data_IF_059726828313
#
_entry.id   IF_059726828313
#
_cell.length_a   1.000
_cell.length_b   1.000
_cell.length_c   1.000
_cell.angle_alpha   90.00
_cell.angle_beta   90.00
_cell.angle_gamma   90.00
#
_symmetry.space_group_name_H-M   'P 1'
#
loop_
_entity.id
_entity.type
_entity.pdbx_description
1 polymer ?
#
# COMPACT_ATOMS: atom_id res chain seq x y z
N UNK A 1 -30.08 -8.17 16.60
CA UNK A 1 -28.75 -8.68 16.89
C UNK A 1 -27.83 -8.51 15.84
N UNK A 2 -26.97 -7.95 16.84
CA UNK A 2 -25.51 -7.15 15.90
C UNK A 2 -24.87 -8.23 15.05
N UNK A 3 -24.16 -7.92 14.01
CA UNK A 3 -22.82 -8.89 13.48
C UNK A 3 -21.82 -9.29 14.61
N UNK A 4 -21.68 -10.06 15.37
CA UNK A 4 -20.66 -10.60 16.34
C UNK A 4 -19.01 -10.34 16.00
N UNK A 5 -18.75 -10.75 14.48
CA UNK A 5 -17.54 -10.41 13.87
C UNK A 5 -17.13 -9.28 13.91
N UNK A 6 -18.70 -7.82 13.40
CA UNK A 6 -18.40 -6.58 13.37
C UNK A 6 -18.36 -5.84 14.72
N UNK A 7 -19.21 -6.36 15.71
CA UNK A 7 -18.75 -6.28 16.90
C UNK A 7 -17.33 -6.22 17.68
N UNK A 8 -16.94 -8.05 17.29
CA UNK A 8 -15.60 -7.98 17.90
C UNK A 8 -14.58 -6.81 17.22
N UNK A 9 -14.94 -6.76 15.88
CA UNK A 9 -13.64 -5.56 15.26
C UNK A 9 -13.86 -4.31 15.61
N UNK A 10 -15.13 -4.20 16.41
CA UNK A 10 -15.38 -2.52 16.92
C UNK A 10 -14.68 -2.40 17.98
N UNK A 11 -15.37 -3.58 18.92
CA UNK A 11 -15.29 -3.65 20.69
C UNK A 11 -13.48 -4.06 20.67
N UNK A 12 -12.58 -4.18 20.02
CA UNK A 12 -11.30 -4.90 20.45
C UNK A 12 -9.95 -4.05 19.19
N UNK A 13 -10.07 -3.16 19.94
CA UNK A 13 -9.44 -1.82 18.77
C UNK A 13 -7.60 -2.70 19.18
N UNK A 14 -6.80 -2.11 17.50
CA UNK A 14 -5.79 -2.27 17.36
C UNK A 14 -4.97 -1.94 18.69
N UNK A 15 -3.63 -2.40 19.38
CA UNK A 15 -3.12 -1.75 19.84
C UNK A 15 -2.38 -0.61 19.19
N UNK A 16 -1.80 -0.25 18.29
CA UNK A 16 -1.53 0.96 17.96
C UNK A 16 -2.65 2.03 18.18
N UNK A 17 -4.11 1.66 18.02
CA UNK A 17 -5.18 2.46 17.96
C UNK A 17 -5.30 2.81 19.68
N UNK A 18 -4.84 1.81 20.89
CA UNK A 18 -5.02 1.90 22.02
C UNK A 18 -3.85 2.69 22.44
N UNK A 19 -2.62 2.97 21.85
CA UNK A 19 -1.65 3.54 22.36
C UNK A 19 -1.65 4.82 22.02
N UNK A 20 -2.18 5.11 20.68
CA UNK A 20 -2.58 6.22 19.82
C UNK A 20 -3.72 7.12 20.73
N UNK A 21 -5.02 6.40 21.57
CA UNK A 21 -5.57 6.98 22.17
C UNK A 21 -5.38 7.89 23.44
N UNK A 22 -4.56 6.61 24.09
CA UNK A 22 -3.57 6.96 25.74
C UNK A 22 -2.21 8.01 25.15
N UNK A 23 -1.97 8.23 24.03
CA UNK A 23 -1.30 9.63 23.71
C UNK A 23 -2.24 10.41 23.89
N UNK A 24 -3.03 10.59 22.89
CA UNK A 24 -3.83 11.63 23.20
C UNK A 24 -4.51 12.16 24.44
N UNK A 25 -4.95 11.55 25.36
CA UNK A 25 -5.06 11.53 26.76
C UNK A 25 -3.93 12.06 27.53
N UNK A 26 -2.76 11.39 27.39
CA UNK A 26 -1.54 11.80 27.78
C UNK A 26 -1.30 13.31 27.14
N UNK A 27 -1.19 13.93 25.92
CA UNK A 27 -1.42 15.03 25.40
C UNK A 27 -1.85 15.83 26.40
N UNK A 28 -3.05 15.63 26.79
CA UNK A 28 -4.32 16.27 27.70
C UNK A 28 -3.98 16.60 28.88
N UNK A 29 -3.15 15.85 29.29
CA UNK A 29 -2.99 15.84 30.85
C UNK A 29 -1.54 16.71 31.26
N UNK A 30 -0.89 16.24 30.42
CA UNK A 30 0.84 16.84 30.67
C UNK A 30 1.32 17.94 29.84
N UNK A 31 0.57 18.18 28.48
CA UNK A 31 1.68 19.02 27.33
C UNK A 31 1.88 18.22 26.71
N UNK A 32 1.47 18.81 25.15
CA UNK A 32 2.13 18.17 24.20
C UNK A 32 3.32 18.33 24.32
N UNK A 33 4.08 18.46 24.48
CA UNK A 33 5.30 18.93 24.18
C UNK A 33 6.32 17.88 25.04
N UNK A 34 5.38 17.34 26.11
CA UNK A 34 6.06 16.65 27.05
C UNK A 34 5.37 15.04 26.34
N UNK A 35 4.69 15.02 25.63
CA UNK A 35 4.20 13.26 24.78
C UNK A 35 5.20 12.88 23.37
N UNK A 36 6.06 12.64 23.19
CA UNK A 36 6.94 11.68 22.49
C UNK A 36 5.95 10.17 22.02
N UNK A 37 5.00 10.72 21.04
CA UNK A 37 4.20 9.55 20.34
C UNK A 37 4.43 9.02 19.36
N UNK A 38 4.73 7.48 18.86
CA UNK A 38 5.35 7.14 17.91
C UNK A 38 3.86 5.85 17.70
N UNK A 39 2.84 6.19 18.04
CA UNK A 39 2.10 5.24 17.88
C UNK A 39 1.52 4.93 15.95
N UNK A 40 1.48 6.13 15.55
CA UNK A 40 1.10 6.35 14.38
C UNK A 40 2.17 7.01 13.27
N UNK A 41 2.08 6.60 12.50
CA UNK A 41 2.96 6.61 11.75
C UNK A 41 2.57 7.89 10.84
N UNK A 42 2.01 9.05 11.41
CA UNK A 42 1.71 10.17 10.54
C UNK A 42 3.22 11.23 9.38
N UNK A 43 3.61 11.28 8.64
CA UNK A 43 4.52 12.16 7.81
C UNK A 43 4.84 13.27 9.10
N UNK A 44 5.91 13.30 9.63
CA UNK A 44 6.97 14.68 9.83
C UNK A 44 7.53 15.68 9.22
N UNK A 45 7.28 15.12 7.78
CA UNK A 45 7.68 16.69 7.05
C UNK A 45 6.02 17.07 6.65
N UNK A 46 6.11 18.51 6.20
CA UNK A 46 4.87 19.19 5.37
C UNK A 46 4.49 18.49 4.05
N UNK A 47 3.15 18.15 3.50
CA UNK A 47 3.12 18.18 1.92
C UNK A 47 3.85 19.32 1.07
N UNK A 48 4.34 18.99 0.16
CA UNK A 48 5.07 20.16 -0.99
C UNK A 48 3.83 21.74 -1.42
N UNK A 49 4.49 22.32 -1.26
CA UNK A 49 3.87 23.47 -1.56
C UNK A 49 3.11 23.90 -2.62
N UNK A 50 3.86 22.86 -3.81
CA UNK A 50 2.72 22.48 -5.24
C UNK A 50 1.47 21.80 -5.04
N UNK A 51 1.38 21.07 -3.63
CA UNK A 51 -0.35 20.60 -2.84
C UNK A 51 -1.15 21.83 -2.73
N UNK A 52 -0.18 23.03 -1.99
CA UNK A 52 -1.11 24.45 -1.64
C UNK A 52 -1.73 25.12 -2.62
N UNK A 53 -0.62 24.99 -3.75
CA UNK A 53 -1.38 25.93 -4.75
C UNK A 53 -2.21 25.40 -5.91
N UNK A 54 -1.98 23.94 -6.07
CA UNK A 54 -2.40 22.85 -6.72
C UNK A 54 -4.27 23.22 -6.22
N UNK A 55 -4.29 23.22 -5.11
CA UNK A 55 -5.63 22.90 -4.16
C UNK A 55 -6.52 24.81 -4.80
N UNK A 56 -5.07 25.67 -4.56
CA UNK A 56 -5.61 26.92 -4.79
C UNK A 56 -6.47 27.30 -5.80
N UNK A 57 -5.16 26.73 -6.67
CA UNK A 57 -5.75 26.88 -8.12
C UNK A 57 -6.94 26.31 -8.92
N UNK A 58 -7.69 24.92 -8.61
CA UNK A 58 -8.78 23.94 -8.53
C UNK A 58 -9.98 24.86 -7.65
N UNK A 59 -9.90 25.73 -6.67
CA UNK A 59 -10.99 26.28 -5.81
C UNK A 59 -11.26 27.40 -6.89
N UNK A 60 -10.76 27.76 -7.78
CA UNK A 60 -10.92 29.31 -9.03
C UNK A 60 -11.58 28.37 -9.82
N UNK A 61 -11.90 27.03 -10.30
CA UNK A 61 -12.83 26.53 -10.97
C UNK A 61 -14.00 26.46 -10.68
N UNK A 62 -15.10 26.15 -11.76
CA UNK A 62 -16.66 25.85 -11.83
C UNK A 62 -16.46 25.17 -10.38
N UNK A 63 -17.68 25.30 -9.42
CA UNK A 63 -17.93 24.52 -8.52
C UNK A 63 -18.71 23.15 -8.88
N UNK A 64 -19.48 22.94 -9.59
CA UNK A 64 -20.41 22.30 -10.17
C UNK A 64 -19.29 21.09 -10.81
N UNK A 65 -18.41 21.40 -11.78
CA UNK A 65 -17.34 20.73 -12.55
C UNK A 65 -16.43 20.32 -11.34
N UNK A 66 -15.82 21.17 -10.21
CA UNK A 66 -14.75 21.05 -9.50
C UNK A 66 -15.16 19.40 -8.44
N UNK A 67 -16.77 19.51 -7.76
CA UNK A 67 -17.59 18.68 -6.82
C UNK A 67 -18.42 17.71 -7.33
N UNK A 68 -18.14 17.62 -8.71
CA UNK A 68 -19.04 16.48 -9.60
C UNK A 68 -18.85 15.00 -9.44
N UNK A 69 -19.44 14.23 -9.19
CA UNK A 69 -19.48 13.03 -9.06
C UNK A 69 -18.13 12.89 -10.77
N UNK A 70 -16.98 12.00 -10.08
CA UNK A 70 -16.41 10.99 -11.33
C UNK A 70 -17.15 9.76 -11.91
N UNK A 71 -16.51 8.69 -12.94
CA UNK A 71 -16.91 7.44 -12.97
C UNK A 71 -15.89 6.48 -11.98
N UNK A 72 -16.94 5.73 -11.40
CA UNK A 72 -16.58 4.58 -10.36
C UNK A 72 -15.09 5.23 -10.37
N UNK A 73 -14.50 4.26 -11.40
CA UNK A 73 -12.63 4.23 -11.60
C UNK A 73 -11.71 5.53 -11.34
N UNK A 74 -12.72 6.64 -11.08
CA UNK A 74 -11.67 7.63 -11.19
C UNK A 74 -11.85 9.19 -12.06
N UNK A 75 -11.41 9.98 -12.14
CA UNK A 75 -11.67 10.91 -13.60
C UNK A 75 -10.63 10.61 -14.62
N UNK A 76 -10.90 10.34 -15.86
CA UNK A 76 -10.10 9.93 -17.10
C UNK A 76 -8.35 10.52 -16.79
N UNK A 77 -8.58 11.65 -16.61
CA UNK A 77 -7.45 12.65 -16.96
C UNK A 77 -6.47 12.39 -15.74
N UNK A 78 -7.09 12.25 -14.55
CA UNK A 78 -6.25 11.43 -13.34
C UNK A 78 -5.81 10.49 -13.69
N UNK A 79 -6.37 9.58 -14.12
CA UNK A 79 -5.77 8.29 -14.33
C UNK A 79 -5.17 8.54 -16.01
N UNK A 80 -5.40 9.19 -16.49
CA UNK A 80 -3.87 9.50 -17.87
C UNK A 80 -2.72 9.54 -16.92
N UNK A 81 -2.75 10.67 -15.96
CA UNK A 81 -1.77 11.51 -15.68
C UNK A 81 -0.97 9.89 -14.57
N UNK A 82 -1.55 9.38 -13.94
CA UNK A 82 -1.15 8.28 -13.39
C UNK A 82 -0.42 6.90 -14.09
N UNK A 83 -0.65 6.44 -15.10
CA UNK A 83 -0.44 5.69 -15.97
C UNK A 83 0.71 6.64 -17.00
N UNK A 84 0.54 7.45 -17.29
CA UNK A 84 1.88 8.26 -18.04
C UNK A 84 3.20 8.40 -16.76
N UNK A 85 3.08 8.89 -15.70
CA UNK A 85 3.69 8.55 -14.99
C UNK A 85 4.56 7.37 -14.43
N UNK A 86 3.86 6.37 -14.67
CA UNK A 86 3.81 4.92 -14.38
C UNK A 86 4.82 4.29 -15.77
N UNK A 87 4.33 4.48 -17.03
CA UNK A 87 5.24 5.02 -17.89
C UNK A 87 6.86 5.21 -17.92
N UNK A 88 6.92 6.25 -17.55
CA UNK A 88 7.80 7.35 -17.64
C UNK A 88 8.98 7.11 -16.31
N UNK A 89 8.18 6.07 -15.00
CA UNK A 89 9.17 6.26 -14.02
C UNK A 89 9.67 4.49 -13.93
N UNK A 90 8.88 3.83 -14.64
CA UNK A 90 9.04 2.04 -14.55
C UNK A 90 9.00 1.22 -15.79
N UNK A 91 9.10 2.32 -17.24
CA UNK A 91 9.31 1.95 -18.23
C UNK A 91 8.34 0.27 -18.89
N UNK A 92 7.14 0.47 -17.88
CA UNK A 92 6.25 -0.57 -18.23
C UNK A 92 4.88 -0.11 -19.56
N UNK A 93 4.32 -0.70 -19.94
CA UNK A 93 3.24 -0.62 -20.94
C UNK A 93 1.85 0.15 -20.37
N UNK A 94 1.75 0.97 -19.15
CA UNK A 94 0.73 1.15 -18.50
C UNK A 94 -0.39 1.91 -19.09
N UNK A 95 -1.59 1.30 -19.17
CA UNK A 95 -2.68 2.19 -19.73
C UNK A 95 -3.94 2.76 -18.40
N UNK A 96 -4.43 3.79 -18.94
CA UNK A 96 -5.26 4.43 -18.04
C UNK A 96 -6.82 3.62 -17.82
N UNK A 97 -6.86 2.66 -18.42
CA UNK A 97 -7.99 1.69 -18.34
C UNK A 97 -7.53 0.52 -17.08
N UNK A 98 -6.44 0.72 -17.02
CA UNK A 98 -5.88 -0.34 -15.82
C UNK A 98 -5.49 0.45 -14.38
N UNK A 99 -5.94 1.70 -14.41
CA UNK A 99 -5.98 2.45 -13.23
C UNK A 99 -7.20 2.55 -12.54
N UNK A 100 -7.39 2.74 -11.05
CA UNK A 100 -8.28 2.96 -10.82
C UNK A 100 -8.11 3.63 -9.12
N UNK A 101 -8.20 4.75 -9.26
CA UNK A 101 -8.30 5.46 -7.99
C UNK A 101 -9.11 4.85 -7.39
N UNK A 102 -8.35 5.41 -5.67
CA UNK A 102 -8.74 4.80 -4.32
C UNK A 102 -9.40 5.77 -3.42
N UNK A 103 -9.76 5.13 -2.28
CA UNK A 103 -9.68 6.28 -0.56
C UNK A 103 -8.13 5.81 -0.30
N UNK A 104 -7.18 5.79 -0.73
CA UNK A 104 -5.76 5.25 0.14
C UNK A 104 -5.90 3.82 -0.31
N UNK A 105 -4.40 3.66 -0.06
CA UNK A 105 -3.85 2.05 -0.41
C UNK A 105 -4.78 0.92 0.11
N UNK A 106 -5.64 1.06 1.46
CA UNK A 106 -6.13 0.84 2.13
C UNK A 106 -7.54 0.16 1.35
N UNK A 107 -8.00 1.13 0.92
CA UNK A 107 -9.48 0.61 0.39
C UNK A 107 -8.87 0.12 -1.26
N UNK A 108 -7.50 0.49 -2.01
CA UNK A 108 -7.03 -0.50 -2.72
C UNK A 108 -7.53 -1.80 -2.41
N UNK A 109 -6.43 -2.44 -1.48
CA UNK A 109 -6.06 -3.52 -0.83
C UNK A 109 -6.96 -4.54 -0.85
N UNK A 110 -8.32 -3.60 0.00
CA UNK A 110 -9.43 -4.40 0.32
C UNK A 110 -10.31 -4.81 -1.10
N UNK A 111 -10.12 -3.93 -2.22
CA UNK A 111 -10.44 -4.32 -3.84
C UNK A 111 -9.86 -5.13 -4.11
N UNK A 112 -8.55 -4.84 -3.70
CA UNK A 112 -7.61 -5.88 -4.80
C UNK A 112 -7.66 -7.38 -4.22
N UNK A 113 -7.76 -7.58 -2.71
CA UNK A 113 -8.06 -9.38 -2.59
C UNK A 113 -9.21 -9.75 -2.77
N UNK A 114 -10.72 -8.74 -2.86
CA UNK A 114 -11.92 -9.44 -3.37
C UNK A 114 -11.77 -9.30 -4.53
N UNK A 115 -11.11 -8.86 -5.62
CA UNK A 115 -11.13 -9.05 -6.81
C UNK A 115 -10.51 -10.24 -7.30
N UNK A 116 -9.49 -10.75 -6.91
CA UNK A 116 -8.52 -12.32 -7.12
C UNK A 116 -8.65 -13.41 -6.18
N UNK A 117 -9.80 -13.17 -4.98
CA UNK A 117 -10.35 -14.21 -4.42
C UNK A 117 -11.32 -14.84 -4.43
N UNK A 118 -11.63 -16.42 -3.94
CA UNK A 118 -13.19 -16.26 -3.91
C UNK A 118 -12.99 -17.12 -2.29
N UNK A 119 -14.45 -17.06 -1.64
CA UNK A 119 -14.53 -17.22 -0.47
C UNK A 119 -14.08 -18.76 -0.04
N UNK A 120 -13.13 -19.00 1.04
CA UNK A 120 -12.48 -20.05 1.11
C UNK A 120 -11.29 -19.89 0.37
N UNK A 121 -10.11 -19.48 -0.41
CA UNK A 121 -9.26 -18.96 -0.55
C UNK A 121 -8.14 -18.63 0.47
N UNK A 122 -7.48 -19.20 -0.10
CA UNK A 122 -5.50 -18.43 1.20
C UNK A 122 -5.24 -17.16 0.29
N UNK A 123 -5.02 -16.40 1.33
CA UNK A 123 -4.06 -15.02 1.13
C UNK A 123 -2.61 -15.23 1.93
N UNK A 124 -1.25 -15.56 1.71
CA UNK A 124 -0.32 -15.19 1.97
C UNK A 124 -0.38 -13.82 2.56
N UNK A 125 0.50 -13.45 3.64
CA UNK A 125 0.96 -12.64 4.09
C UNK A 125 2.67 -12.94 4.55
N UNK A 126 3.59 -11.72 4.64
CA UNK A 126 4.77 -12.40 4.55
C UNK A 126 4.92 -11.25 6.39
N UNK A 127 4.97 -12.02 7.11
CA UNK A 127 5.77 -11.39 8.64
C UNK A 127 6.89 -10.97 8.85
N UNK A 128 7.42 -9.64 9.64
CA UNK A 128 5.89 -8.76 10.46
C UNK A 128 5.33 -8.31 9.18
N UNK A 129 4.13 -7.70 9.29
CA UNK A 129 3.05 -7.44 8.10
C UNK A 129 2.31 -6.19 8.78
N UNK A 130 1.61 -5.26 8.18
CA UNK A 130 0.50 -4.70 9.03
C UNK A 130 -0.93 -5.23 9.52
N UNK A 131 -0.83 -4.78 10.79
CA UNK A 131 -2.11 -5.75 11.45
C UNK A 131 -3.65 -5.87 10.19
N UNK A 132 -3.62 -4.85 9.38
CA UNK A 132 -5.33 -4.89 8.93
C UNK A 132 -5.13 -5.29 7.71
N UNK A 133 -4.57 -6.39 7.13
CA UNK A 133 -4.36 -7.07 6.27
C UNK A 133 -5.19 -8.58 6.63
N UNK A 134 -4.71 -8.85 8.13
CA UNK A 134 -6.20 -9.97 8.04
C UNK A 134 -7.64 -10.05 8.19
N UNK A 135 -7.97 -8.38 8.28
CA UNK A 135 -8.89 -7.84 8.31
C UNK A 135 -9.60 -7.89 7.16
N UNK A 136 -8.69 -7.30 6.38
CA UNK A 136 -9.88 -7.27 4.93
C UNK A 136 -9.49 -9.21 3.59
N UNK A 137 -8.46 -9.71 4.35
CA UNK A 137 -8.54 -10.97 3.85
C UNK A 137 -9.59 -11.88 4.17
N UNK A 138 -9.63 -12.07 5.57
CA UNK A 138 -11.37 -12.54 6.11
C UNK A 138 -12.26 -11.77 6.21
N UNK A 139 -12.45 -10.89 5.65
CA UNK A 139 -13.60 -9.70 5.45
C UNK A 139 -14.15 -9.86 3.61
N UNK A 140 -12.68 -10.93 2.95
CA UNK A 140 -13.25 -11.40 1.76
C UNK A 140 -13.77 -12.99 2.24
N UNK A 141 -13.81 -13.32 3.33
CA UNK A 141 -14.08 -14.56 3.48
C UNK A 141 -12.88 -15.77 3.21
N UNK A 142 -11.40 -15.53 3.03
CA UNK A 142 -10.48 -16.13 2.68
C UNK A 142 -9.89 -16.27 3.85
N UNK A 143 -8.73 -17.50 3.90
CA UNK A 143 -7.80 -17.49 5.08
C UNK A 143 -6.67 -17.08 4.52
N UNK A 144 -6.32 -16.23 6.18
CA UNK A 144 -4.83 -15.44 5.77
C UNK A 144 -3.61 -16.62 6.41
N UNK A 145 -2.72 -17.24 5.30
CA UNK A 145 -1.33 -17.92 6.03
C UNK A 145 -0.73 -17.23 6.14
N UNK A 146 0.31 -16.64 6.97
CA UNK A 146 1.66 -16.29 7.69
C UNK A 146 2.88 -16.91 7.42
N UNK A 147 3.49 -16.08 6.42
CA UNK A 147 5.09 -17.00 6.21
C UNK A 147 5.80 -15.87 6.71
N UNK A 148 6.95 -16.36 7.69
CA UNK A 148 8.18 -15.51 8.44
C UNK A 148 8.64 -15.20 6.92
N UNK A 149 9.49 -14.01 7.31
CA UNK A 149 10.42 -13.24 6.37
C UNK A 149 11.67 -13.83 6.54
N UNK A 150 12.75 -14.19 5.85
CA UNK A 150 13.94 -14.25 6.22
C UNK A 150 15.08 -13.53 7.56
N UNK A 151 15.37 -13.88 8.80
CA UNK A 151 16.59 -13.01 9.44
C UNK A 151 17.73 -13.41 9.56
N UNK A 152 18.34 -12.59 9.33
CA UNK A 152 17.92 -10.83 9.54
C UNK A 152 17.49 -10.00 8.92
N UNK A 153 17.80 -10.48 7.46
CA UNK A 153 18.08 -9.18 6.09
C UNK A 153 16.08 -9.18 6.59
N UNK A 154 15.38 -10.02 6.28
CA UNK A 154 13.81 -9.33 6.35
C UNK A 154 13.64 -9.77 4.63
N UNK A 155 14.18 -10.59 4.13
CA UNK A 155 13.97 -10.66 2.72
C UNK A 155 12.80 -11.43 2.57
N UNK A 156 11.81 -11.92 1.56
CA UNK A 156 11.30 -13.09 1.09
C UNK A 156 12.17 -14.39 1.42
N UNK A 157 11.47 -15.69 2.31
CA UNK A 157 12.34 -16.58 3.08
C UNK A 157 11.37 -17.39 1.51
N UNK A 158 11.72 -17.69 1.19
CA UNK A 158 11.73 -18.47 -0.45
C UNK A 158 11.41 -19.67 0.10
N UNK A 159 11.97 -20.82 0.53
CA UNK A 159 11.47 -21.88 1.16
C UNK A 159 10.23 -21.98 1.98
N UNK A 160 10.58 -20.98 2.90
CA UNK A 160 9.25 -21.08 3.33
C UNK A 160 7.77 -21.08 2.86
N UNK A 161 7.87 -20.04 1.84
CA UNK A 161 6.59 -20.01 0.66
C UNK A 161 6.33 -20.64 -0.25
N UNK A 162 7.40 -21.38 -0.44
CA UNK A 162 7.43 -22.60 -1.60
C UNK A 162 6.24 -24.00 -0.83
N UNK A 163 6.98 -23.91 0.68
CA UNK A 163 5.61 -24.97 1.49
C UNK A 163 4.43 -24.24 1.72
N UNK A 164 4.40 -23.26 1.53
CA UNK A 164 2.96 -22.83 2.39
C UNK A 164 2.36 -22.38 1.10
N UNK A 165 2.81 -22.17 0.04
CA UNK A 165 1.66 -22.19 -1.51
C UNK A 165 1.30 -23.39 -2.08
N UNK A 166 0.17 -23.69 -1.69
CA UNK A 166 -1.06 -24.89 -2.05
C UNK A 166 -2.36 -24.50 -3.27
N UNK A 167 -3.22 -25.22 -3.65
CA UNK A 167 -4.47 -25.67 -3.94
C UNK A 167 -4.93 -24.31 -3.94
N UNK A 168 -5.20 -23.89 -2.63
CA UNK A 168 -6.20 -22.74 -2.20
C UNK A 168 -5.24 -21.30 -2.24
N UNK A 169 -4.21 -21.36 -2.10
CA UNK A 169 -3.15 -20.04 -2.56
C UNK A 169 -4.23 -18.86 -4.23
N UNK A 170 -4.54 -18.12 -3.38
CA UNK A 170 -4.96 -17.05 -4.72
C UNK A 170 -3.73 -16.27 -4.78
N UNK A 171 -3.66 -15.54 -3.52
CA UNK A 171 -2.93 -14.23 -3.79
C UNK A 171 -1.88 -13.97 -2.52
N UNK A 172 -0.57 -13.42 -2.71
CA UNK A 172 0.19 -12.92 -1.58
C UNK A 172 0.04 -11.69 -1.75
N UNK A 173 0.42 -10.93 -0.28
CA UNK A 173 0.38 -9.60 -0.27
C UNK A 173 2.27 -9.40 -0.11
N UNK A 174 2.77 -8.36 -0.65
CA UNK A 174 3.96 -8.08 -0.64
C UNK A 174 4.19 -6.39 -0.58
N UNK A 175 4.78 -6.08 0.68
CA UNK A 175 4.80 -4.96 1.28
C UNK A 175 6.40 -4.43 0.99
N UNK A 176 7.09 -3.90 -0.48
CA UNK A 176 8.01 -2.91 0.20
C UNK A 176 8.57 -1.95 -0.22
N UNK A 177 9.07 -0.90 0.56
CA UNK A 177 9.64 -1.08 1.74
C UNK A 177 8.72 -1.60 2.59
N UNK A 178 9.16 -1.92 3.68
CA UNK A 178 8.05 -2.86 4.43
C UNK A 178 7.56 -2.20 5.92
N UNK A 179 6.54 -2.19 6.17
CA UNK A 179 6.41 -1.37 7.59
C UNK A 179 6.03 -3.02 7.76
N UNK A 180 6.53 -3.00 9.41
CA UNK A 180 6.96 -2.39 10.28
C UNK A 180 8.90 -2.53 10.06
N UNK A 181 9.68 -3.30 9.23
CA UNK A 181 10.98 -3.26 9.38
C UNK A 181 11.34 -2.10 8.90
N UNK A 182 11.26 -1.58 7.59
CA UNK A 182 12.07 -0.70 6.69
C UNK A 182 12.76 -1.47 5.73
N UNK A 183 12.55 -2.92 5.67
CA UNK A 183 13.35 -3.48 4.84
C UNK A 183 12.63 -3.53 3.20
N UNK A 184 13.76 -2.95 2.46
CA UNK A 184 13.28 -3.53 0.79
C UNK A 184 13.84 -4.89 0.53
N UNK A 185 13.10 -5.50 -0.63
CA UNK A 185 13.03 -6.58 -1.12
C UNK A 185 14.43 -6.60 -2.25
N UNK A 186 15.41 -6.98 -2.19
CA UNK A 186 15.95 -6.95 -3.54
C UNK A 186 15.49 -7.92 -4.75
N UNK A 187 16.30 -7.06 -5.88
CA UNK A 187 16.24 -7.90 -7.26
C UNK A 187 16.30 -9.01 -7.33
N UNK A 188 17.15 -9.57 -6.75
CA UNK A 188 17.44 -11.10 -7.09
C UNK A 188 16.70 -12.07 -6.15
N UNK A 189 15.86 -11.45 -4.84
CA UNK A 189 15.16 -12.15 -3.77
C UNK A 189 13.62 -12.07 -4.69
N UNK A 190 13.47 -10.88 -5.48
CA UNK A 190 12.10 -10.79 -6.42
C UNK A 190 12.38 -11.75 -7.33
N UNK A 191 12.85 -12.17 -8.32
CA UNK A 191 13.14 -12.71 -9.07
C UNK A 191 13.09 -14.46 -8.84
N UNK A 192 13.94 -14.74 -7.30
CA UNK A 192 14.12 -15.84 -7.19
C UNK A 192 11.93 -16.41 -6.62
N UNK A 193 11.82 -14.97 -5.95
CA UNK A 193 10.10 -15.22 -6.19
C UNK A 193 9.10 -15.33 -6.96
N UNK A 194 9.52 -14.70 -7.79
CA UNK A 194 8.88 -14.94 -9.66
C UNK A 194 8.82 -16.36 -9.93
N UNK A 195 10.68 -17.04 -10.02
CA UNK A 195 10.57 -18.35 -9.81
C UNK A 195 9.74 -19.04 -9.53
N UNK A 196 9.87 -18.95 -8.14
CA UNK A 196 9.16 -19.55 -7.46
C UNK A 196 7.31 -19.97 -7.91
N UNK A 197 7.29 -18.35 -8.04
CA UNK A 197 5.22 -18.48 -8.45
C UNK A 197 5.13 -18.59 -9.83
N UNK A 198 5.80 -19.04 -10.97
CA UNK A 198 5.98 -19.42 -12.06
C UNK A 198 5.94 -21.22 -11.96
N UNK A 199 6.73 -21.60 -11.25
CA UNK A 199 6.64 -23.21 -10.63
C UNK A 199 5.44 -23.46 -9.98
N UNK A 200 5.18 -22.96 -9.65
CA UNK A 200 3.88 -23.31 -8.62
C UNK A 200 2.66 -23.13 -9.27
N UNK A 201 2.45 -22.04 -10.29
CA UNK A 201 1.39 -22.20 -11.25
C UNK A 201 1.13 -23.22 -11.88
N UNK A 202 2.22 -23.46 -12.66
CA UNK A 202 2.65 -24.75 -13.62
C UNK A 202 1.81 -26.16 -12.52
N UNK A 203 2.38 -26.68 -11.32
CA UNK A 203 2.39 -26.94 -10.72
C UNK A 203 0.84 -27.74 -10.11
N UNK A 204 0.55 -26.30 -10.06
CA UNK A 204 -0.85 -26.11 -9.19
C UNK A 204 -2.00 -26.25 -10.53
N UNK A 205 -1.83 -25.63 -11.46
CA UNK A 205 -2.89 -25.04 -12.55
C UNK A 205 -3.65 -23.79 -12.41
N UNK A 206 -3.16 -23.27 -11.76
CA UNK A 206 -3.76 -22.09 -10.99
C UNK A 206 -3.19 -20.45 -10.87
N UNK A 207 -3.07 -19.80 -11.27
CA UNK A 207 -2.97 -18.17 -11.75
C UNK A 207 -2.79 -18.17 -10.02
N UNK A 208 -1.67 -17.11 -9.54
CA UNK A 208 -1.32 -16.72 -7.80
C UNK A 208 -1.31 -14.89 -8.51
N UNK A 209 -1.80 -13.99 -7.89
CA UNK A 209 -1.38 -12.72 -8.11
C UNK A 209 -0.33 -12.31 -6.68
N UNK A 210 0.53 -11.30 -7.10
CA UNK A 210 0.74 -10.54 -6.68
C UNK A 210 0.20 -9.12 -6.12
N UNK A 211 -0.28 -8.80 -4.81
CA UNK A 211 -0.74 -7.05 -4.58
C UNK A 211 0.24 -6.62 -3.72
N UNK A 212 1.14 -5.78 -4.48
CA UNK A 212 2.18 -5.18 -4.27
C UNK A 212 1.30 -3.79 -3.23
N UNK A 213 1.84 -4.29 -2.22
CA UNK A 213 1.64 -2.61 -1.09
C UNK A 213 2.86 -1.80 -1.23
N UNK A 214 2.43 -0.20 -1.72
CA UNK A 214 3.45 0.33 -2.25
C UNK A 214 3.61 1.46 -1.53
N UNK A 215 2.94 2.13 -0.11
CA UNK A 215 2.09 2.86 0.15
C UNK A 215 4.20 4.11 0.19
N UNK A 216 5.46 3.33 0.46
CA UNK A 216 6.64 3.81 0.52
C UNK A 216 7.67 4.00 -0.02
N UNK A 217 7.19 3.52 -1.50
CA UNK A 217 8.12 3.58 -2.56
C UNK A 217 8.80 4.41 -2.78
N UNK A 218 8.73 5.33 -2.35
CA UNK A 218 9.81 6.70 -2.72
C UNK A 218 10.65 7.11 -1.16
N UNK A 219 10.18 6.69 -0.56
CA UNK A 219 11.10 6.80 1.31
C UNK A 219 11.74 5.83 1.14
N UNK A 220 13.28 5.93 0.71
CA UNK A 220 14.24 5.02 0.94
C UNK A 220 15.23 5.97 0.93
N UNK A 221 16.15 5.24 1.74
CA UNK A 221 17.51 5.91 2.38
C UNK A 221 18.79 5.50 1.48
N UNK A 222 18.77 5.48 -0.54
CA UNK A 222 19.71 4.81 -1.29
C UNK A 222 19.26 3.33 -1.29
N UNK A 223 18.89 3.08 -0.83
CA UNK A 223 18.30 1.53 -1.74
C UNK A 223 17.45 1.38 -3.06
N UNK A 224 17.33 0.77 -3.85
CA UNK A 224 16.38 0.83 -5.20
C UNK A 224 15.67 -0.05 -4.86
N UNK A 225 13.98 0.20 -5.27
CA UNK A 225 13.03 -0.54 -4.99
C UNK A 225 12.22 -0.86 -6.19
N UNK A 226 12.88 -2.24 -6.44
CA UNK A 226 12.44 -3.00 -7.67
C UNK A 226 10.44 -2.66 -8.06
N UNK A 227 9.96 -2.69 -9.69
CA UNK A 227 9.06 -2.43 -9.51
C UNK A 227 8.23 -3.79 -10.08
N UNK A 228 7.70 -4.53 -9.11
CA UNK A 228 7.09 -5.73 -8.60
C UNK A 228 6.38 -5.68 -10.21
N UNK A 229 5.21 -5.58 -11.11
CA UNK A 229 4.97 -6.00 -12.32
C UNK A 229 6.03 -5.98 -13.25
N UNK A 230 7.45 -5.18 -12.97
CA UNK A 230 8.63 -5.66 -14.34
C UNK A 230 8.83 -7.71 -13.65
N UNK A 231 8.72 -7.90 -12.35
CA UNK A 231 9.51 -8.72 -12.13
C UNK A 231 8.30 -9.96 -12.45
N UNK A 232 7.05 -9.73 -11.53
CA UNK A 232 5.72 -10.58 -11.73
C UNK A 232 4.57 -10.00 -12.32
N UNK A 233 4.32 -10.41 -13.68
CA UNK A 233 3.03 -9.61 -14.39
C UNK A 233 1.87 -9.64 -13.80
N UNK A 234 1.78 -10.61 -12.89
CA UNK A 234 0.69 -10.96 -12.21
C UNK A 234 0.37 -9.86 -10.69
N UNK A 235 0.94 -9.02 -11.15
CA UNK A 235 1.13 -7.93 -9.97
C UNK A 235 -0.07 -7.05 -9.92
N UNK A 236 -0.93 -6.74 -9.11
CA UNK A 236 -2.02 -5.64 -8.72
C UNK A 236 -1.08 -4.58 -7.63
N UNK A 237 -0.57 -3.15 -8.00
CA UNK A 237 0.04 -2.52 -7.13
C UNK A 237 -1.04 -1.48 -6.57
N UNK A 238 -0.97 -1.25 -5.25
CA UNK A 238 -1.78 -0.61 -4.44
C UNK A 238 -0.86 0.95 -3.81
N UNK A 239 -1.19 1.43 -4.36
CA UNK A 239 -0.01 3.35 -3.92
C UNK A 239 -1.31 4.07 -3.39
N UNK A 240 -0.49 4.72 -2.62
CA UNK A 240 -1.16 5.75 -1.68
C UNK A 240 -0.02 7.00 -1.57
N UNK A 241 -0.59 8.16 -1.59
CA UNK A 241 -0.05 9.61 -1.50
C UNK A 241 0.20 9.82 -0.07
N UNK A 242 -0.32 8.98 1.01
CA UNK A 242 -0.29 8.97 2.35
C UNK A 242 1.10 9.43 2.70
N UNK A 243 2.12 9.14 2.42
CA UNK A 243 3.46 8.94 2.58
C UNK A 243 4.23 9.73 1.46
N UNK A 244 4.43 9.70 0.33
CA UNK A 244 5.04 10.61 -1.05
C UNK A 244 4.72 12.07 -0.60
N UNK A 245 3.39 12.18 -0.86
CA UNK A 245 2.85 13.81 -0.78
C UNK A 245 2.66 14.39 0.99
N UNK A 246 2.57 13.53 2.04
CA UNK A 246 2.28 13.67 3.36
C UNK A 246 0.60 14.61 3.62
N UNK A 247 -0.14 13.06 2.55
CA UNK A 247 -1.53 13.17 2.81
C UNK A 247 -2.05 12.19 3.08
N UNK A 248 -1.61 11.74 4.63
CA UNK A 248 -2.81 10.41 4.99
C UNK A 248 -4.38 10.88 5.36
N UNK A 249 -4.37 12.13 5.53
CA UNK A 249 -5.55 12.86 5.80
C UNK A 249 -6.88 12.90 4.76
N UNK A 250 -6.19 12.87 3.15
CA UNK A 250 -7.23 13.36 2.26
C UNK A 250 -7.38 11.90 1.50
N UNK A 251 -7.12 10.55 2.02
CA UNK A 251 -7.18 9.64 1.33
C UNK A 251 -7.61 9.04 -0.16
N UNK A 252 -5.91 9.34 -0.42
CA UNK A 252 -6.35 9.36 -2.19
C UNK A 252 -5.00 8.62 -2.55
N UNK A 253 -5.40 7.44 -3.53
CA UNK A 253 -4.12 6.55 -3.95
C UNK A 253 -5.05 6.02 -5.34
N UNK A 254 -4.17 4.80 -6.02
CA UNK A 254 -4.70 4.26 -7.19
C UNK A 254 -4.56 2.58 -6.58
N UNK A 255 -5.21 2.12 -7.60
CA UNK A 255 -4.75 0.61 -7.93
C UNK A 255 -3.98 0.68 -9.50
N UNK A 256 -3.35 -0.43 -9.86
CA UNK A 256 -2.80 -0.46 -11.15
C UNK A 256 -2.69 -1.84 -11.12
N UNK A 257 -3.76 -2.49 -12.19
CA UNK A 257 -3.48 -3.81 -12.51
C UNK A 257 -2.27 -4.13 -13.84
N UNK A 258 -1.60 -4.81 -13.36
CA UNK A 258 -0.23 -4.41 -14.61
C UNK A 258 -0.82 -5.17 -15.75
N UNK A 259 -0.56 -4.24 -17.17
CA UNK A 259 -0.81 -4.36 -18.22
C UNK A 259 -0.27 -5.46 -19.35
N UNK A 260 1.00 -6.22 -18.19
CA UNK A 260 1.53 -7.29 -18.27
C UNK A 260 1.03 -8.50 -18.06
N UNK A 261 0.44 -8.81 -17.23
CA UNK A 261 -0.54 -10.01 -16.86
C UNK A 261 -1.72 -10.52 -18.22
N UNK A 262 -1.72 -11.92 -18.77
CA UNK A 262 -2.43 -12.18 -19.47
C UNK A 262 -3.77 -12.06 -19.55
N UNK A 263 -4.53 -11.17 -18.34
CA UNK A 263 -5.95 -11.29 -18.09
C UNK A 263 -6.08 -9.97 -17.17
N UNK A 264 -5.11 -8.93 -17.66
CA UNK A 264 -5.50 -7.55 -17.40
C UNK A 264 -7.10 -7.00 -17.50
N UNK A 265 -8.00 -7.37 -18.19
CA UNK A 265 -8.63 -6.92 -18.74
C UNK A 265 -9.73 -7.33 -17.71
N UNK A 266 -9.71 -9.02 -17.75
CA UNK A 266 -10.56 -9.45 -17.02
C UNK A 266 -10.38 -9.16 -15.13
N UNK A 267 -9.00 -9.04 -14.65
CA UNK A 267 -8.92 -8.16 -13.56
C UNK A 267 -9.31 -6.85 -12.94
N UNK A 268 -8.82 -5.76 -14.34
CA UNK A 268 -9.52 -4.55 -14.29
C UNK A 268 -10.97 -4.72 -14.09
N UNK A 269 -12.14 -5.64 -14.51
CA UNK A 269 -13.37 -5.68 -14.51
C UNK A 269 -13.91 -6.12 -13.15
N UNK A 270 -13.35 -7.22 -12.69
CA UNK A 270 -13.56 -7.74 -11.45
C UNK A 270 -12.96 -6.58 -9.79
N UNK A 271 -11.94 -5.65 -10.38
CA UNK A 271 -11.49 -4.71 -9.46
C UNK A 271 -12.63 -3.42 -9.50
N UNK A 272 -13.09 -3.07 -10.66
CA UNK A 272 -14.19 -2.38 -10.25
C UNK A 272 -15.70 -2.95 -9.86
N UNK A 273 -15.88 -4.21 -9.94
CA UNK A 273 -16.77 -4.90 -9.73
C UNK A 273 -16.33 -4.89 -8.17
N UNK A 274 -15.54 -4.99 -7.71
CA UNK A 274 -15.20 -5.67 -6.19
C UNK A 274 -15.34 -3.76 -5.49
N UNK A 275 -14.88 -2.93 -6.08
CA UNK A 275 -14.71 -1.38 -5.62
C UNK A 275 -16.51 -1.05 -5.47
N UNK A 276 -17.47 -1.20 -6.20
CA UNK A 276 -18.58 -1.09 -6.57
C UNK A 276 -19.74 -2.09 -5.09
N UNK A 277 -19.12 -3.02 -5.00
CA UNK A 277 -19.76 -4.48 -3.99
C UNK A 277 -19.02 -3.71 -2.68
N UNK A 278 -17.44 -2.98 -2.27
CA UNK A 278 -17.19 -2.20 -1.00
C UNK A 278 -17.82 -1.18 -1.07
N UNK A 279 -18.42 -0.34 -1.89
CA UNK A 279 -18.94 0.71 -1.54
C UNK A 279 -17.37 2.07 -2.00
N UNK A 280 -16.34 1.24 -2.64
CA UNK A 280 -15.04 2.37 -2.83
C UNK A 280 -14.67 2.90 -4.29
N UNK A 281 -16.17 3.56 -4.38
CA UNK A 281 -16.19 4.10 -6.00
C UNK A 281 -16.04 5.52 -5.51
N UNK A 282 -15.79 6.53 -6.79
CA UNK A 282 -15.51 7.81 -6.47
C UNK A 282 -14.65 8.33 -5.81
N UNK A 283 -13.21 8.03 -5.67
CA UNK A 283 -12.54 8.59 -4.74
C UNK A 283 -12.34 9.91 -4.70
N UNK A 284 -11.69 10.56 -3.52
CA UNK A 284 -12.51 12.33 -3.04
C UNK A 284 -11.85 13.08 -4.51
N UNK A 285 -12.74 13.67 -4.99
CA UNK A 285 -12.36 14.41 -6.19
C UNK A 285 -11.10 15.75 -6.45
N UNK A 286 -11.72 16.35 -5.50
CA UNK A 286 -10.53 16.93 -5.60
C UNK A 286 -9.24 17.12 -5.81
N UNK A 287 -9.08 15.58 -4.55
CA UNK A 287 -7.52 15.08 -4.40
C UNK A 287 -7.11 14.43 -5.51
N UNK A 288 -8.41 13.89 -6.41
CA UNK A 288 -7.53 13.33 -7.74
C UNK A 288 -6.91 13.94 -8.64
N UNK A 289 -7.41 15.59 -8.45
CA UNK A 289 -7.32 16.15 -9.67
C UNK A 289 -5.72 17.00 -9.10
N UNK A 290 -5.81 17.41 -7.45
CA UNK A 290 -4.59 17.46 -7.21
C UNK A 290 -3.36 16.95 -7.24
N UNK A 291 -3.71 15.50 -7.26
CA UNK A 291 -2.09 14.20 -7.43
C UNK A 291 -2.27 14.84 -8.79
N UNK A 292 -2.74 14.68 -9.53
CA UNK A 292 -2.46 14.89 -11.32
C UNK A 292 -1.38 16.16 -11.53
N UNK A 293 -1.73 16.94 -10.54
CA UNK A 293 -0.62 17.77 -10.45
C UNK A 293 0.23 18.00 -9.73
N UNK A 294 0.58 16.47 -9.38
CA UNK A 294 2.17 16.63 -8.12
C UNK A 294 2.20 15.22 -8.32
N UNK A 295 1.94 14.80 -9.03
CA UNK A 295 2.44 13.23 -8.97
C UNK A 295 3.67 12.97 -9.21
N UNK A 296 4.37 13.91 -9.56
CA UNK A 296 5.87 13.93 -9.92
C UNK A 296 6.81 14.58 -8.76
N UNK A 297 6.40 15.51 -7.95
CA UNK A 297 6.34 16.02 -6.68
C UNK A 297 7.98 14.99 -5.50
N UNK A 298 8.62 15.64 -5.37
CA UNK A 298 9.65 14.88 -4.61
C UNK A 298 9.02 14.37 -3.36
N UNK A 299 9.46 13.46 -2.51
CA UNK A 299 9.05 13.43 -0.95
C UNK A 299 10.46 13.71 -0.57
N UNK A 300 10.33 14.77 1.13
CA UNK A 300 11.35 14.84 1.55
C UNK A 300 12.20 13.70 2.37
N UNK A 301 12.70 13.14 1.36
CA UNK A 301 13.64 11.78 2.04
C UNK A 301 14.73 12.39 2.67
N UNK A 302 15.36 14.04 2.57
CA UNK A 302 16.35 14.00 3.94
C UNK A 302 16.21 14.41 5.16
N UNK A 303 14.60 14.71 5.30
CA UNK A 303 13.73 15.31 6.59
C UNK A 303 14.12 13.63 7.35
N UNK A 304 13.34 12.46 6.35
CA UNK A 304 13.36 11.62 6.87
C UNK A 304 14.72 10.87 7.30
N UNK A 305 15.73 11.04 6.25
CA UNK A 305 17.16 10.53 6.61
C UNK A 305 17.69 11.09 7.61
N UNK A 306 17.60 12.31 7.92
CA UNK A 306 18.00 13.23 9.27
C UNK A 306 17.88 12.14 10.66
N UNK A 307 16.33 12.08 10.52
CA UNK A 307 15.71 11.48 11.85
C UNK A 307 15.95 9.75 11.99
N UNK A 308 16.15 9.11 10.45
CA UNK A 308 16.58 7.86 11.17
C UNK A 308 18.43 7.44 11.49
N UNK A 309 18.80 8.53 11.20
CA UNK A 309 20.26 8.59 11.45
C UNK A 309 20.64 8.93 13.07
N UNK A 310 19.60 10.04 13.32
CA UNK A 310 19.75 10.28 15.20
C UNK A 310 18.71 8.92 15.82
N UNK A 311 17.97 8.69 15.35
CA UNK A 311 17.28 7.07 15.87
C UNK A 311 18.50 5.93 16.07
N UNK A 312 19.01 5.62 14.99
CA UNK A 312 19.70 4.49 14.51
C UNK A 312 20.87 5.05 15.58
N UNK A 313 21.63 5.94 15.41
CA UNK A 313 22.73 5.98 16.32
C UNK A 313 22.49 6.17 17.89
N UNK A 314 21.51 7.04 18.39
CA UNK A 314 21.38 7.07 19.90
C UNK A 314 20.63 5.96 20.40
N UNK A 315 19.82 4.63 19.36
CA UNK A 315 19.59 3.68 19.95
C UNK A 315 20.87 1.99 19.78
N UNK A 316 21.78 2.73 18.88
CA UNK A 316 22.97 1.75 19.03
C UNK A 316 23.84 1.82 20.03
N UNK A 317 23.82 3.32 20.39
CA UNK A 317 24.73 3.81 21.43
C UNK A 317 24.26 3.31 22.89
N UNK A 318 22.76 2.88 23.11
CA UNK A 318 22.11 2.05 24.13
C UNK A 318 21.89 0.88 24.08
N UNK A 319 22.70 0.30 22.86
CA UNK A 319 23.04 -1.19 23.12
C UNK A 319 22.01 -1.88 22.46
N UNK A 320 21.00 -1.37 21.73
CA UNK A 320 19.15 -1.77 21.19
C UNK A 320 20.34 -2.74 19.71
N UNK A 321 19.53 -3.62 19.65
CA UNK A 321 19.72 -3.95 18.17
C UNK A 321 18.62 -4.34 17.20
N UNK A 322 18.87 -3.82 16.32
CA UNK A 322 17.96 -3.48 15.28
C UNK A 322 18.62 -3.59 13.70
N UNK A 323 17.14 -4.37 13.30
CA UNK A 323 17.36 -3.84 11.45
C UNK A 323 17.80 -2.31 11.02
N UNK A 324 18.92 -2.11 10.46
CA UNK A 324 19.03 -0.70 9.97
C UNK A 324 18.06 -0.23 8.59
N UNK A 325 16.46 0.73 9.06
CA UNK A 325 15.94 0.96 7.59
C UNK A 325 16.37 0.84 6.55
N UNK A 326 15.87 0.65 5.58
CA UNK A 326 16.50 1.08 4.19
C UNK A 326 15.42 2.19 3.33
N UNK A 327 14.14 1.75 4.10
CA UNK A 327 13.04 2.87 3.30
C UNK A 327 11.72 2.79 4.96
N UNK A 328 10.99 3.62 4.54
CA UNK A 328 9.56 3.67 5.11
C UNK A 328 9.94 4.46 6.23
#
# INVERSE_FOLDING_TARGET
MVNERMYGLGAEPSAIRELFAYGMVRKAEIGAENVFDFSIGNPSVPAPDAVKQAVLELMDEEPSALHGYTPAAGDPRVRQAVADHIRRRYDVPAQPEQVYLTAGAAAGLAISISAVTEPGDEVIIIAPFFPEYKVWIGTAGCACVEVPAHVPDFQLDIDALAQAIGPKTAAIILNSPNNPVGAVCSRENLEAFAALLARKEEELGRKLYVISDEPYREITYGAEVPYVPCVWPRTIVCYSYSKSLSLPGERIGYLYVSDLMDDAREVSTAVAGAGRALGFICAPVLFQRVIARCIDEPSDVAAYAANRELLTTGLGELGYEFVEPQGA
#
